data_IF_682212352966
#
_entry.id   IF_682212352966
#
_cell.length_a   1.000
_cell.length_b   1.000
_cell.length_c   1.000
_cell.angle_alpha   90.00
_cell.angle_beta   90.00
_cell.angle_gamma   90.00
#
_symmetry.space_group_name_H-M   'P 1'
#
loop_
_entity.id
_entity.type
_entity.pdbx_description
1 polymer ?
#
# COMPACT_ATOMS: atom_id res chain seq x y z
N UNK A 1 -6.40 13.54 68.89
CA UNK A 1 -4.90 13.77 68.62
C UNK A 1 -4.67 13.83 67.03
N UNK A 2 -4.81 15.02 66.54
CA UNK A 2 -3.78 15.96 65.59
C UNK A 2 -3.32 15.11 64.67
N UNK A 3 -3.40 15.54 63.80
CA UNK A 3 -3.24 16.52 63.12
C UNK A 3 -2.23 16.89 61.73
N UNK A 4 -2.28 17.00 60.60
CA UNK A 4 -1.89 17.59 59.39
C UNK A 4 -0.52 18.06 59.73
N UNK A 5 0.45 17.31 58.29
CA UNK A 5 0.90 18.36 57.89
C UNK A 5 1.65 17.19 56.40
N UNK A 6 1.31 17.53 55.59
CA UNK A 6 1.99 18.39 54.17
C UNK A 6 2.84 17.63 52.88
N UNK A 7 2.68 17.72 51.74
CA UNK A 7 3.50 17.59 50.56
C UNK A 7 2.12 17.71 49.80
N UNK A 8 1.82 18.32 48.71
CA UNK A 8 1.58 19.01 47.52
C UNK A 8 2.69 18.77 46.74
N UNK A 9 1.82 17.85 45.34
CA UNK A 9 2.22 18.16 44.24
C UNK A 9 1.13 16.67 43.06
N UNK A 10 1.53 17.05 41.83
CA UNK A 10 1.00 18.27 41.23
C UNK A 10 -0.31 17.31 40.14
N UNK A 11 -0.89 18.35 39.21
CA UNK A 11 -1.66 18.01 38.12
C UNK A 11 -0.91 16.82 36.78
N UNK A 12 -1.82 16.05 37.12
CA UNK A 12 -1.52 15.51 36.10
C UNK A 12 -3.26 15.51 35.29
N UNK A 13 -3.40 16.22 34.43
CA UNK A 13 -4.37 16.40 33.62
C UNK A 13 -4.57 15.51 32.30
N UNK A 14 -5.67 15.26 32.35
CA UNK A 14 -5.84 14.55 30.56
C UNK A 14 -5.47 14.08 29.66
N UNK A 15 -5.91 12.77 29.83
CA UNK A 15 -5.40 11.78 28.88
C UNK A 15 -6.27 10.73 28.19
N UNK A 16 -7.55 11.67 28.67
CA UNK A 16 -8.92 10.69 27.98
C UNK A 16 -8.94 9.95 27.04
N UNK A 17 -7.75 9.36 26.23
CA UNK A 17 -7.82 8.54 24.89
C UNK A 17 -9.41 8.07 25.07
N UNK A 18 -10.75 8.66 25.24
CA UNK A 18 -11.83 7.84 24.76
C UNK A 18 -11.73 7.05 23.50
N UNK A 19 -11.61 5.54 23.78
CA UNK A 19 -12.07 4.06 22.23
C UNK A 19 -13.30 4.40 22.50
N UNK A 20 -13.77 5.22 21.40
CA UNK A 20 -15.25 5.45 21.21
C UNK A 20 -15.29 4.23 20.11
N UNK A 21 -16.06 3.16 19.99
CA UNK A 21 -16.34 2.47 18.79
C UNK A 21 -17.10 2.76 17.83
N UNK A 22 -16.86 2.83 16.39
CA UNK A 22 -17.74 2.76 15.52
C UNK A 22 -18.18 3.75 14.54
N UNK A 23 -17.56 4.57 13.65
CA UNK A 23 -18.54 5.07 12.62
C UNK A 23 -17.71 5.43 11.56
N UNK A 24 -16.90 4.93 10.70
CA UNK A 24 -16.04 5.30 9.42
C UNK A 24 -14.80 5.35 10.13
N UNK A 25 -13.79 4.82 10.95
CA UNK A 25 -12.21 4.98 10.69
C UNK A 25 -11.91 5.16 9.05
N UNK A 26 -11.29 6.23 9.22
CA UNK A 26 -10.57 6.72 8.27
C UNK A 26 -9.52 6.04 7.55
N UNK A 27 -9.16 5.72 6.87
CA UNK A 27 -7.71 5.21 6.55
C UNK A 27 -6.44 5.54 6.91
N UNK A 28 -5.30 4.85 7.62
CA UNK A 28 -4.37 5.49 7.95
C UNK A 28 -3.38 5.13 6.22
N UNK A 29 -2.43 6.22 6.36
CA UNK A 29 -1.02 5.98 5.36
C UNK A 29 -0.49 4.70 5.40
N UNK A 30 -0.30 4.09 7.00
CA UNK A 30 0.14 2.81 6.99
C UNK A 30 -0.53 1.89 6.20
N UNK A 31 -2.32 1.72 6.28
CA UNK A 31 -2.74 0.92 5.29
C UNK A 31 -2.92 1.07 4.30
N UNK A 32 -3.10 2.21 3.36
CA UNK A 32 -2.92 2.52 2.18
C UNK A 32 -1.60 1.56 1.79
N UNK A 33 -0.22 2.49 1.85
CA UNK A 33 0.71 1.80 2.19
C UNK A 33 1.08 0.11 1.87
N UNK A 34 0.33 -0.49 2.92
CA UNK A 34 0.24 -1.98 2.87
C UNK A 34 -0.32 -2.35 2.12
N UNK A 35 -1.75 -2.04 1.73
CA UNK A 35 -2.59 -2.73 0.79
C UNK A 35 -1.69 -2.25 -0.97
N UNK A 36 -1.07 -1.42 -0.36
CA UNK A 36 -0.63 -1.03 -2.22
C UNK A 36 0.58 -2.24 -2.38
N UNK A 37 1.21 -2.33 -1.45
CA UNK A 37 2.24 -3.54 -1.35
C UNK A 37 1.91 -5.15 -1.85
N UNK A 38 0.64 -4.90 -1.04
CA UNK A 38 -0.39 -6.70 -1.48
C UNK A 38 -0.13 -6.13 -2.70
N UNK A 39 -1.27 -5.42 -3.74
CA UNK A 39 -1.20 -4.95 -4.98
C UNK A 39 -0.20 -5.12 -5.58
N UNK A 40 0.40 -4.81 -5.24
CA UNK A 40 1.94 -5.21 -6.03
C UNK A 40 3.12 -6.46 -6.28
N UNK A 41 2.49 -7.07 -4.55
CA UNK A 41 2.85 -8.46 -5.02
C UNK A 41 1.94 -9.57 -5.63
N UNK A 42 0.95 -8.98 -5.61
CA UNK A 42 -0.33 -9.94 -6.68
C UNK A 42 0.11 -9.60 -7.64
N UNK A 43 0.65 -8.60 -8.35
CA UNK A 43 1.10 -7.72 -9.77
C UNK A 43 2.24 -8.98 -10.12
N UNK A 44 3.01 -8.85 -9.17
CA UNK A 44 4.77 -9.27 -9.39
C UNK A 44 3.97 -10.88 -9.78
N UNK A 45 3.24 -11.62 -9.33
CA UNK A 45 3.05 -13.06 -9.33
C UNK A 45 2.27 -13.07 -10.67
N UNK A 46 0.97 -12.38 -10.99
CA UNK A 46 0.83 -12.62 -12.26
C UNK A 46 1.76 -12.50 -13.53
N UNK A 47 2.70 -11.64 -13.17
CA UNK A 47 3.82 -11.68 -14.06
C UNK A 47 4.71 -13.25 -14.28
N UNK A 48 5.11 -13.26 -12.96
CA UNK A 48 5.90 -14.62 -12.39
C UNK A 48 5.00 -16.15 -13.37
N UNK A 49 4.08 -15.91 -13.33
CA UNK A 49 3.34 -16.57 -14.06
C UNK A 49 3.14 -16.97 -15.38
N UNK A 50 3.18 -16.03 -16.34
CA UNK A 50 3.25 -15.77 -17.41
C UNK A 50 4.52 -16.64 -18.02
N UNK A 51 4.57 -17.54 -18.91
CA UNK A 51 5.93 -17.91 -18.86
C UNK A 51 5.64 -18.58 -20.21
N UNK A 52 4.13 -18.70 -21.33
CA UNK A 52 4.14 -18.67 -22.64
C UNK A 52 2.92 -17.58 -22.98
N UNK A 53 2.50 -17.67 -24.15
CA UNK A 53 1.22 -16.98 -24.68
C UNK A 53 0.01 -17.33 -23.93
N UNK A 54 -0.61 -18.64 -23.83
CA UNK A 54 -1.43 -19.27 -22.72
C UNK A 54 -1.70 -18.83 -21.38
N UNK A 55 -1.07 -18.45 -20.77
CA UNK A 55 -0.50 -18.14 -19.07
C UNK A 55 -0.09 -16.41 -19.09
N UNK A 56 0.36 -15.70 -19.91
CA UNK A 56 0.42 -14.60 -20.73
C UNK A 56 -1.10 -14.13 -20.91
N UNK A 57 -2.18 -14.45 -21.42
CA UNK A 57 -3.24 -13.93 -21.83
C UNK A 57 -4.23 -14.37 -20.04
N UNK A 58 -3.81 -15.25 -19.41
CA UNK A 58 -3.99 -14.93 -17.94
C UNK A 58 -3.94 -14.43 -17.22
N UNK A 59 -2.33 -13.85 -17.19
CA UNK A 59 -1.87 -12.70 -16.64
C UNK A 59 -2.68 -11.29 -16.88
N UNK A 60 -2.98 -11.14 -18.08
CA UNK A 60 -3.11 -10.21 -18.75
C UNK A 60 -4.45 -9.68 -18.13
N UNK A 61 -5.70 -10.90 -18.34
CA UNK A 61 -6.70 -10.60 -17.23
C UNK A 61 -6.49 -10.32 -15.51
N UNK A 62 -5.55 -11.18 -15.09
CA UNK A 62 -5.54 -10.75 -13.50
C UNK A 62 -4.73 -9.42 -13.32
N UNK A 63 -3.96 -8.87 -14.10
CA UNK A 63 -3.39 -7.69 -14.46
C UNK A 63 -4.33 -6.40 -14.80
N UNK A 64 -5.17 -7.14 -15.54
CA UNK A 64 -6.48 -5.77 -15.93
C UNK A 64 -7.42 -5.63 -14.23
N UNK A 65 -7.80 -6.88 -13.57
CA UNK A 65 -8.66 -6.65 -12.62
C UNK A 65 -7.76 -6.01 -11.65
N UNK A 66 -6.59 -6.05 -11.92
CA UNK A 66 -5.62 -5.15 -10.63
C UNK A 66 -5.68 -3.78 -10.61
N UNK A 67 -5.97 -3.11 -11.88
CA UNK A 67 -6.49 -2.10 -12.05
C UNK A 67 -7.54 -1.03 -11.45
N UNK A 68 -8.90 -1.96 -11.36
CA UNK A 68 -10.05 -1.27 -10.43
C UNK A 68 -9.11 -1.22 -8.65
N UNK A 69 -8.45 -1.78 -8.43
CA UNK A 69 -7.81 -1.90 -6.62
C UNK A 69 -6.99 -0.80 -6.69
N UNK A 70 -6.16 -0.90 -8.02
CA UNK A 70 -5.21 0.41 -7.46
C UNK A 70 -6.25 1.43 -7.60
N UNK A 71 -7.05 1.66 -8.16
CA UNK A 71 -7.43 3.18 -8.61
C UNK A 71 -8.32 3.56 -7.17
N UNK A 72 -8.92 2.28 -6.19
CA UNK A 72 -9.51 2.43 -5.38
C UNK A 72 -8.80 2.71 -4.47
N UNK A 73 -7.25 2.05 -4.23
CA UNK A 73 -6.31 2.79 -3.27
C UNK A 73 -5.80 4.52 -3.66
N UNK A 74 -5.94 4.72 -5.06
CA UNK A 74 -5.55 5.90 -5.04
C UNK A 74 -6.53 7.16 -5.10
N UNK A 75 -7.98 6.45 -5.05
CA UNK A 75 -8.92 7.03 -4.15
C UNK A 75 -8.87 7.89 -2.68
N UNK A 76 -8.92 6.55 -2.18
CA UNK A 76 -8.43 6.01 -0.32
C UNK A 76 -7.44 7.09 -0.26
N UNK A 77 -5.98 7.06 -0.70
CA UNK A 77 -4.89 8.01 -0.66
C UNK A 77 -5.17 9.24 -0.92
N UNK A 78 -5.63 9.58 -1.80
CA UNK A 78 -6.01 11.54 -1.96
C UNK A 78 -7.40 11.68 -0.90
N UNK A 79 -8.29 10.88 -0.26
CA UNK A 79 -9.07 11.07 1.11
C UNK A 79 -8.16 11.11 2.14
N UNK A 80 -7.12 10.32 2.26
CA UNK A 80 -6.57 10.44 3.71
C UNK A 80 -5.33 11.84 3.42
N UNK A 81 -5.14 11.93 2.10
CA UNK A 81 -3.70 13.46 1.78
C UNK A 81 -2.69 12.52 2.00
N UNK A 82 -1.75 13.59 2.24
CA UNK A 82 0.13 13.39 2.28
C UNK A 82 0.23 13.15 3.90
N UNK A 83 0.92 12.07 4.12
CA UNK A 83 1.32 12.06 5.33
C UNK A 83 2.70 13.28 5.77
N UNK A 84 2.77 13.83 6.88
CA UNK A 84 3.83 14.39 7.61
C UNK A 84 5.38 13.97 6.93
N UNK A 85 6.09 14.43 7.06
CA UNK A 85 7.87 14.16 6.60
C UNK A 85 8.01 12.88 7.48
N UNK A 86 7.96 13.12 8.97
CA UNK A 86 8.04 12.06 9.82
C UNK A 86 7.32 10.73 9.75
N UNK A 87 6.21 10.55 9.20
CA UNK A 87 4.96 9.47 9.12
C UNK A 87 5.84 8.72 8.15
N UNK A 88 5.92 9.67 6.38
CA UNK A 88 6.63 9.22 5.72
C UNK A 88 8.21 8.71 5.47
N UNK A 89 8.69 9.39 6.45
CA UNK A 89 10.09 8.37 6.85
C UNK A 89 10.23 6.83 7.79
N UNK A 90 8.91 7.27 8.66
CA UNK A 90 8.54 5.91 9.35
C UNK A 90 8.24 5.43 8.83
N UNK A 91 7.19 5.38 7.82
CA UNK A 91 6.62 4.09 6.82
C UNK A 91 8.00 3.72 5.98
N UNK A 92 8.11 4.67 5.24
CA UNK A 92 9.69 3.96 4.26
C UNK A 92 10.72 3.31 5.18
N UNK A 93 10.89 2.82 6.35
CA UNK A 93 11.70 2.37 7.17
C UNK A 93 11.18 1.24 7.12
N UNK A 94 10.31 1.47 7.79
CA UNK A 94 8.73 0.34 8.34
C UNK A 94 8.79 -1.11 7.08
N UNK A 95 8.49 -0.37 5.98
CA UNK A 95 8.18 -1.00 4.09
C UNK A 95 9.87 -0.83 3.56
N UNK A 96 10.37 -0.96 3.39
CA UNK A 96 11.52 -0.83 2.72
C UNK A 96 12.43 -2.09 2.20
N UNK A 97 12.10 -3.01 3.25
CA UNK A 97 12.52 -4.76 3.10
C UNK A 97 11.87 -5.12 1.51
N UNK A 98 10.28 -4.69 2.08
CA UNK A 98 9.41 -5.59 1.49
C UNK A 98 9.43 -4.60 0.09
N UNK A 99 8.92 -3.22 -0.11
CA UNK A 99 9.24 -2.37 -1.03
C UNK A 99 10.20 -3.29 -2.18
N UNK A 100 11.75 -3.35 -1.49
CA UNK A 100 12.94 -3.51 -2.29
C UNK A 100 12.31 -4.81 -2.98
N UNK A 101 12.26 -5.81 -2.03
CA UNK A 101 12.09 -7.43 -2.54
C UNK A 101 10.77 -7.23 -4.28
N UNK A 102 9.51 -6.46 -3.55
CA UNK A 102 8.79 -6.72 -4.80
C UNK A 102 9.36 -6.11 -6.18
N UNK A 103 9.97 -4.70 -5.59
CA UNK A 103 10.01 -4.12 -6.85
C UNK A 103 10.97 -5.03 -7.97
N UNK A 104 12.18 -5.66 -7.10
CA UNK A 104 13.05 -6.98 -7.93
C UNK A 104 12.36 -7.55 -8.42
N UNK A 105 11.21 -8.91 -8.03
CA UNK A 105 10.10 -9.80 -8.49
C UNK A 105 9.86 -8.52 -9.67
N UNK A 106 8.75 -7.71 -9.67
CA UNK A 106 8.01 -7.18 -10.87
C UNK A 106 9.44 -6.97 -11.50
N UNK A 107 10.72 -6.10 -11.65
CA UNK A 107 11.62 -5.75 -12.50
C UNK A 107 12.13 -7.03 -13.62
N UNK A 108 12.44 -8.21 -12.56
CA UNK A 108 12.54 -9.52 -13.22
C UNK A 108 11.56 -9.66 -13.84
N UNK A 109 10.13 -9.88 -13.84
CA UNK A 109 9.12 -11.07 -14.12
C UNK A 109 8.67 -9.81 -15.13
N UNK A 110 8.90 -8.61 -15.12
CA UNK A 110 8.23 -7.68 -16.45
C UNK A 110 8.96 -8.21 -17.47
N UNK A 111 10.54 -8.17 -17.54
CA UNK A 111 11.33 -8.34 -18.74
C UNK A 111 11.25 -9.43 -19.28
N UNK A 112 10.97 -10.60 -18.48
CA UNK A 112 10.60 -12.03 -19.03
C UNK A 112 8.99 -12.22 -19.67
N UNK A 113 8.48 -11.35 -19.47
CA UNK A 113 6.49 -11.27 -19.97
C UNK A 113 6.60 -10.42 -21.27
N UNK A 114 7.56 -9.60 -21.20
CA UNK A 114 7.63 -8.47 -22.39
C UNK A 114 8.64 -9.35 -23.70
N UNK A 115 9.13 -10.57 -22.91
CA UNK A 115 9.93 -11.13 -24.09
C UNK A 115 8.71 -12.55 -24.93
N UNK A 116 8.11 -12.40 -24.25
CA UNK A 116 6.56 -13.23 -24.85
C UNK A 116 6.22 -12.37 -25.62
N UNK A 117 5.98 -10.96 -25.77
CA UNK A 117 5.39 -10.49 -26.94
C UNK A 117 3.93 -10.80 -27.19
N UNK A 118 3.16 -11.14 -26.17
CA UNK A 118 1.99 -11.43 -26.25
C UNK A 118 1.22 -10.07 -25.96
N UNK A 119 0.34 -9.70 -27.17
CA UNK A 119 0.07 -8.03 -27.01
C UNK A 119 -1.07 -7.80 -26.03
N UNK A 120 -1.95 -8.56 -25.51
CA UNK A 120 -3.49 -8.19 -24.20
C UNK A 120 -2.21 -8.17 -23.09
N UNK A 121 -1.20 -9.00 -22.69
CA UNK A 121 -0.01 -8.35 -21.64
C UNK A 121 0.68 -7.30 -21.72
N UNK A 122 1.05 -6.66 -23.02
CA UNK A 122 1.53 -5.42 -23.05
C UNK A 122 0.88 -4.34 -22.70
N UNK A 123 -0.84 -4.67 -23.55
CA UNK A 123 -1.72 -3.43 -23.09
C UNK A 123 -2.06 -3.13 -21.52
N UNK A 124 -2.21 -4.88 -20.85
CA UNK A 124 -2.55 -4.39 -19.32
C UNK A 124 -1.26 -4.21 -18.35
N UNK A 125 -0.18 -4.19 -18.95
CA UNK A 125 0.77 -3.55 -18.72
C UNK A 125 1.31 -2.20 -18.57
N UNK A 126 0.56 -1.52 -19.86
CA UNK A 126 0.52 -0.21 -19.81
C UNK A 126 -0.71 0.52 -19.54
N UNK A 127 -1.85 0.05 -19.26
CA UNK A 127 -2.89 0.35 -18.13
C UNK A 127 -2.86 0.55 -16.44
N UNK A 128 -2.16 -0.50 -16.32
CA UNK A 128 -1.63 -0.89 -14.80
C UNK A 128 -0.03 0.50 -14.25
N UNK A 129 0.57 0.39 -15.25
CA UNK A 129 1.80 1.58 -15.39
C UNK A 129 0.74 2.79 -15.16
N UNK A 130 -0.42 3.20 -15.75
CA UNK A 130 -1.03 4.56 -15.98
C UNK A 130 -1.33 4.96 -14.40
N UNK A 131 -2.35 3.76 -13.96
CA UNK A 131 -3.54 3.46 -12.91
C UNK A 131 -1.73 4.01 -11.60
N UNK A 132 -0.84 2.81 -11.80
CA UNK A 132 -0.19 3.07 -10.70
C UNK A 132 0.58 4.66 -10.06
N UNK A 133 1.16 5.02 -12.03
CA UNK A 133 1.53 6.99 -11.51
C UNK A 133 0.37 7.79 -11.10
N UNK A 134 -0.40 7.26 -11.09
CA UNK A 134 -1.64 8.66 -10.64
C UNK A 134 -1.37 8.66 -8.86
N UNK A 135 -1.38 7.36 -8.26
CA UNK A 135 -1.03 7.21 -6.96
C UNK A 135 -0.17 7.70 -6.50
N UNK A 136 -0.91 9.16 -5.46
CA UNK A 136 0.35 10.60 -4.65
C UNK A 136 1.88 10.36 -4.33
#
# INVERSE_FOLDING_TARGET
>A
MSGVSRNIAALAAAGLCLVLPSCGQKDTHEKIMGDTLDLMEQFATALEQARDNESARQAAREIEQLVEEFDEIAARSDAVGKPTPEVEQDLAKKFAERRTKILGRISSATTKARSLDEGSLLESLAHLGKSWSAIP
#
